data_IF_842613326225
#
_entry.id   IF_842613326225
#
_cell.length_a   1.000
_cell.length_b   1.000
_cell.length_c   1.000
_cell.angle_alpha   90.00
_cell.angle_beta   90.00
_cell.angle_gamma   90.00
#
_symmetry.space_group_name_H-M   'P 1'
#
loop_
_entity.id
_entity.type
_entity.pdbx_description
1 polymer ?
#
# COMPACT_ATOMS: atom_id res chain seq x y z
N UNK A 1 16.37 24.03 4.94
CA UNK A 1 16.33 22.22 4.91
C UNK A 1 15.39 22.97 4.39
N UNK A 2 15.98 21.54 2.69
CA UNK A 2 14.99 21.72 1.30
C UNK A 2 14.15 20.91 1.68
N UNK A 3 12.37 20.78 1.20
CA UNK A 3 11.55 19.75 0.96
C UNK A 3 10.93 19.73 0.16
N UNK A 4 10.43 18.29 -0.26
CA UNK A 4 9.59 18.29 -1.77
C UNK A 4 8.60 17.14 -1.02
N UNK A 5 7.34 17.34 -1.55
CA UNK A 5 6.22 16.75 -2.21
C UNK A 5 5.75 16.12 -3.19
N UNK A 6 5.16 15.01 -3.57
CA UNK A 6 4.99 14.22 -4.72
C UNK A 6 3.82 13.10 -4.60
N UNK A 7 2.60 13.78 -5.19
CA UNK A 7 1.39 12.82 -4.78
C UNK A 7 1.21 11.59 -5.87
N UNK A 8 1.37 10.09 -5.50
CA UNK A 8 1.40 9.42 -6.36
C UNK A 8 0.04 8.93 -6.27
N UNK A 9 -1.13 8.95 -7.54
CA UNK A 9 -2.56 8.87 -7.49
C UNK A 9 -2.30 7.08 -8.03
N UNK A 10 -3.28 6.77 -7.91
CA UNK A 10 -3.86 5.25 -8.22
C UNK A 10 -5.12 5.23 -8.48
N UNK A 11 -5.63 4.44 -9.56
CA UNK A 11 -6.80 3.80 -9.35
C UNK A 11 -6.95 2.42 -10.17
N UNK A 12 -7.06 1.56 -9.22
CA UNK A 12 -6.77 -0.12 -9.43
C UNK A 12 -7.41 -0.59 -10.40
N UNK A 13 -7.56 -1.69 -11.25
CA UNK A 13 -8.71 -2.46 -11.91
C UNK A 13 -8.91 -3.28 -11.05
N UNK A 14 -8.46 -3.96 -9.88
CA UNK A 14 -8.80 -5.09 -9.13
C UNK A 14 -8.78 -4.44 -7.86
N UNK A 15 -9.82 -4.95 -7.28
CA UNK A 15 -10.13 -4.62 -5.01
C UNK A 15 -8.75 -4.87 -4.79
N UNK A 16 -7.75 -5.65 -4.93
CA UNK A 16 -6.28 -6.49 -4.49
C UNK A 16 -5.63 -5.75 -5.59
N UNK A 17 -4.39 -4.91 -5.67
CA UNK A 17 -3.35 -4.96 -6.65
C UNK A 17 -2.01 -4.71 -5.90
N UNK A 18 -0.97 -5.50 -6.41
CA UNK A 18 0.38 -5.21 -6.05
C UNK A 18 1.44 -4.48 -7.38
N UNK A 19 1.61 -2.93 -7.30
CA UNK A 19 1.55 -1.88 -7.64
C UNK A 19 3.09 -1.46 -7.44
N UNK A 20 4.44 -1.63 -8.35
CA UNK A 20 5.73 -1.41 -8.37
C UNK A 20 5.76 0.06 -8.43
N UNK A 21 6.08 0.88 -7.36
CA UNK A 21 6.24 2.37 -7.43
C UNK A 21 7.60 2.48 -7.67
N UNK A 22 8.76 2.23 -7.33
CA UNK A 22 10.34 2.07 -7.19
C UNK A 22 10.77 3.53 -7.96
N UNK A 23 9.92 3.16 -9.44
CA UNK A 23 10.85 4.40 -10.55
C UNK A 23 10.14 5.06 -9.90
N UNK A 24 8.88 5.65 -9.86
CA UNK A 24 7.99 6.75 -9.38
C UNK A 24 8.47 7.67 -7.93
N UNK A 25 9.20 6.50 -6.87
CA UNK A 25 9.96 7.27 -5.90
C UNK A 25 11.07 7.77 -6.24
N UNK A 26 12.10 7.08 -6.79
CA UNK A 26 13.19 7.24 -7.90
C UNK A 26 13.16 8.62 -8.53
N UNK A 27 12.25 8.93 -9.11
CA UNK A 27 12.05 10.34 -9.92
C UNK A 27 11.98 11.24 -9.01
N UNK A 28 11.02 11.03 -8.26
CA UNK A 28 10.63 12.24 -6.88
C UNK A 28 11.91 12.41 -6.41
N UNK A 29 12.83 11.51 -5.99
CA UNK A 29 13.97 11.48 -5.25
C UNK A 29 15.01 12.50 -6.41
N UNK A 30 14.89 12.36 -7.63
CA UNK A 30 15.91 12.90 -8.19
C UNK A 30 15.28 14.08 -8.43
N UNK A 31 14.32 14.54 -8.79
CA UNK A 31 13.33 16.04 -8.83
C UNK A 31 13.47 16.86 -7.47
N UNK A 32 13.61 16.23 -6.13
CA UNK A 32 13.59 16.89 -5.21
C UNK A 32 15.00 18.10 -4.53
N UNK A 33 16.49 17.51 -5.51
CA UNK A 33 17.49 17.43 -5.27
C UNK A 33 18.35 17.82 -4.16
N UNK A 34 17.65 17.05 -3.48
CA UNK A 34 18.08 16.43 -1.93
C UNK A 34 19.49 15.44 -2.11
N UNK A 35 20.89 15.56 -1.54
CA UNK A 35 21.36 14.70 -1.43
C UNK A 35 21.53 13.83 -0.66
N UNK A 36 21.18 14.43 0.67
CA UNK A 36 21.36 13.63 1.74
C UNK A 36 20.17 13.97 2.92
N UNK A 37 19.11 12.88 3.13
CA UNK A 37 18.23 12.99 4.07
C UNK A 37 17.28 12.08 4.26
N UNK A 38 15.91 12.28 4.24
CA UNK A 38 14.60 11.38 4.28
C UNK A 38 14.22 11.21 3.06
N UNK A 39 13.25 10.21 2.59
CA UNK A 39 12.08 10.10 1.69
C UNK A 39 10.88 8.99 2.42
N UNK A 40 10.18 9.91 3.12
CA UNK A 40 8.40 9.09 3.17
C UNK A 40 7.94 9.05 2.44
N UNK A 41 7.66 7.40 2.45
CA UNK A 41 6.71 6.99 0.98
C UNK A 41 5.31 6.64 1.85
N UNK A 42 3.99 7.07 1.90
CA UNK A 42 3.38 6.78 2.80
C UNK A 42 1.66 7.27 2.08
N UNK A 43 1.21 5.78 2.38
CA UNK A 43 -0.30 5.75 1.95
C UNK A 43 -1.22 6.59 2.68
N UNK A 44 -2.17 7.20 1.61
CA UNK A 44 -3.04 8.28 2.94
C UNK A 44 -4.47 7.52 2.98
N UNK A 45 -4.41 6.63 2.72
CA UNK A 45 -5.80 5.69 2.66
C UNK A 45 -5.40 4.62 3.75
N UNK A 46 -6.80 4.43 4.60
CA UNK A 46 -6.78 3.19 5.83
C UNK A 46 -6.43 1.65 4.71
N UNK A 47 -7.31 1.58 3.57
CA UNK A 47 -7.44 0.50 3.04
C UNK A 47 -6.06 -0.08 1.88
N UNK A 48 -4.95 1.17 2.23
CA UNK A 48 -3.95 0.29 1.59
C UNK A 48 -2.51 0.75 2.31
N UNK A 49 -1.69 0.20 1.47
CA UNK A 49 -0.24 0.08 2.30
C UNK A 49 0.71 0.82 1.29
N UNK A 50 1.66 1.02 1.73
CA UNK A 50 3.60 0.76 1.09
C UNK A 50 4.36 -0.30 1.85
N UNK A 51 4.66 -1.04 0.89
CA UNK A 51 5.66 -1.93 1.67
C UNK A 51 7.20 -2.09 0.77
N UNK A 52 7.73 -2.65 1.26
CA UNK A 52 9.14 -2.88 0.62
C UNK A 52 9.23 -4.53 0.20
N UNK A 53 9.46 -5.25 -0.80
CA UNK A 53 9.42 -6.72 -0.88
C UNK A 53 10.00 -6.71 -2.38
N UNK A 54 10.20 -8.08 -2.68
CA UNK A 54 10.68 -8.16 -4.20
C UNK A 54 9.63 -8.66 -4.81
N UNK A 55 10.37 -8.30 -6.41
CA UNK A 55 9.44 -8.30 -7.64
C UNK A 55 9.69 -9.28 -8.06
N UNK A 56 9.03 -10.40 -7.39
CA UNK A 56 9.00 -11.92 -7.66
C UNK A 56 7.60 -12.35 -7.64
N UNK A 57 6.77 -13.12 -9.08
CA UNK A 57 5.56 -13.63 -8.85
C UNK A 57 5.40 -14.82 -7.62
N UNK A 58 5.90 -15.39 -7.55
CA UNK A 58 5.80 -16.43 -6.08
C UNK A 58 5.68 -15.85 -5.43
N UNK A 59 6.48 -15.05 -4.66
CA UNK A 59 6.57 -13.95 -3.17
C UNK A 59 5.37 -13.11 -3.45
N UNK A 60 4.59 -12.43 -4.50
CA UNK A 60 3.27 -11.90 -4.53
C UNK A 60 2.70 -12.45 -4.34
N UNK A 61 2.35 -14.03 -4.91
CA UNK A 61 1.03 -14.96 -4.51
C UNK A 61 0.91 -15.08 -2.73
N UNK A 62 2.22 -15.37 -2.40
CA UNK A 62 2.16 -15.92 -1.09
C UNK A 62 1.97 -14.90 -0.34
N UNK A 63 2.31 -13.19 -0.60
CA UNK A 63 1.62 -12.23 -0.23
C UNK A 63 0.59 -12.20 0.69
N UNK A 64 -0.44 -12.80 -0.88
CA UNK A 64 -1.98 -12.46 -0.78
C UNK A 64 -2.51 -13.95 -0.24
N UNK A 65 -1.98 -14.92 -0.33
CA UNK A 65 -2.23 -15.94 0.83
C UNK A 65 -2.11 -15.87 2.07
N UNK A 66 -1.36 -15.34 2.43
CA UNK A 66 -0.80 -14.93 3.87
C UNK A 66 -1.76 -14.04 4.72
N UNK A 67 -1.49 -12.69 3.80
CA UNK A 67 -2.92 -11.57 4.21
C UNK A 67 -4.01 -12.30 3.96
N UNK A 68 -4.80 -13.21 3.51
CA UNK A 68 -6.16 -13.79 3.01
C UNK A 68 -6.51 -14.52 4.57
N UNK A 69 -5.03 -15.37 4.62
CA UNK A 69 -4.83 -15.58 6.00
C UNK A 69 -5.30 -15.35 7.53
N UNK A 70 -4.55 -13.79 7.70
CA UNK A 70 -4.72 -13.81 8.98
C UNK A 70 -5.45 -12.95 8.97
N UNK A 71 -5.92 -12.09 7.76
CA UNK A 71 -7.20 -10.94 7.94
C UNK A 71 -8.01 -11.02 6.90
N UNK A 72 -8.70 -12.34 6.53
CA UNK A 72 -9.67 -12.46 5.53
C UNK A 72 -10.94 -11.72 4.86
N UNK A 73 -11.33 -11.90 4.23
CA UNK A 73 -12.64 -11.17 3.54
C UNK A 73 -13.76 -11.72 4.22
N UNK A 74 -14.62 -11.38 5.30
CA UNK A 74 -15.84 -12.22 5.66
C UNK A 74 -17.10 -11.08 5.77
N UNK A 75 -17.99 -11.60 5.35
CA UNK A 75 -18.92 -10.38 4.94
C UNK A 75 -19.54 -10.00 6.61
N UNK A 76 -19.29 -10.32 7.74
CA UNK A 76 -19.86 -9.96 8.76
C UNK A 76 -18.86 -9.33 10.09
N UNK A 77 -17.90 -8.40 9.51
CA UNK A 77 -16.98 -7.53 10.20
C UNK A 77 -18.32 -6.43 10.91
N UNK A 78 -18.18 -6.14 12.03
CA UNK A 78 -18.92 -5.08 12.75
C UNK A 78 -18.83 -3.72 12.13
N UNK A 79 -17.70 -3.76 11.46
CA UNK A 79 -17.12 -2.73 10.47
C UNK A 79 -18.83 -2.40 9.42
N UNK A 80 -19.28 -3.65 8.71
CA UNK A 80 -19.85 -3.54 7.70
C UNK A 80 -21.45 -2.97 8.00
N UNK A 81 -21.48 -2.73 9.46
CA UNK A 81 -22.53 -2.44 9.94
C UNK A 81 -22.97 -0.51 9.33
N UNK A 82 -21.50 0.11 8.54
CA UNK A 82 -21.45 1.14 7.98
C UNK A 82 -22.37 0.83 6.51
N UNK A 83 -22.64 -0.23 5.95
CA UNK A 83 -22.68 -0.68 4.63
C UNK A 83 -21.42 -0.56 3.49
N UNK A 84 -20.19 -0.49 4.33
CA UNK A 84 -19.10 -0.71 3.77
C UNK A 84 -18.51 -2.29 4.11
N UNK A 85 -18.14 -3.03 2.71
CA UNK A 85 -17.24 -4.22 2.67
C UNK A 85 -15.93 -4.67 3.24
N UNK A 86 -15.08 -3.53 3.14
CA UNK A 86 -13.82 -3.15 3.12
C UNK A 86 -13.28 -3.79 4.50
N UNK A 87 -13.74 -3.84 5.37
CA UNK A 87 -13.20 -4.52 6.48
C UNK A 87 -11.59 -5.36 6.82
N UNK A 88 -11.82 -6.08 5.95
CA UNK A 88 -10.80 -6.84 5.82
C UNK A 88 -9.47 -5.76 5.68
N UNK A 89 -9.48 -4.53 4.63
CA UNK A 89 -8.72 -4.01 4.01
C UNK A 89 -8.34 -3.01 4.91
N UNK A 90 -8.61 -2.96 6.02
CA UNK A 90 -8.32 -1.92 6.85
C UNK A 90 -7.49 -2.73 7.97
N UNK A 91 -7.53 -4.35 7.88
CA UNK A 91 -6.43 -5.23 8.79
C UNK A 91 -5.47 -5.59 7.88
N UNK A 92 -5.70 -5.52 7.08
CA UNK A 92 -4.40 -6.01 6.14
C UNK A 92 -3.65 -4.73 6.05
N UNK A 93 -4.12 -3.75 5.80
CA UNK A 93 -3.40 -2.03 6.28
C UNK A 93 -2.46 -2.03 7.78
N UNK A 94 -3.26 -2.33 8.80
CA UNK A 94 -2.62 -2.67 10.21
C UNK A 94 -1.61 -3.25 10.13
N UNK A 95 -1.50 -4.70 9.45
CA UNK A 95 -0.82 -5.44 9.23
C UNK A 95 0.91 -5.22 8.63
N UNK A 96 0.68 -4.42 7.83
CA UNK A 96 1.89 -3.98 6.97
C UNK A 96 2.01 -2.12 6.69
N UNK A 97 1.19 -1.66 7.54
CA UNK A 97 1.70 -0.64 7.97
C UNK A 97 2.95 0.34 8.41
#
# INVERSE_FOLDING_TARGET
MKSYTEYLLFNTKKRRELIRITDRVKEAVKKSGVKEGLCLVSAMHLTAAVIIQDDEEGLHEDIWEWLERLAPFRPDYNHHRTGEDNGDAHLKNLLVH
#
